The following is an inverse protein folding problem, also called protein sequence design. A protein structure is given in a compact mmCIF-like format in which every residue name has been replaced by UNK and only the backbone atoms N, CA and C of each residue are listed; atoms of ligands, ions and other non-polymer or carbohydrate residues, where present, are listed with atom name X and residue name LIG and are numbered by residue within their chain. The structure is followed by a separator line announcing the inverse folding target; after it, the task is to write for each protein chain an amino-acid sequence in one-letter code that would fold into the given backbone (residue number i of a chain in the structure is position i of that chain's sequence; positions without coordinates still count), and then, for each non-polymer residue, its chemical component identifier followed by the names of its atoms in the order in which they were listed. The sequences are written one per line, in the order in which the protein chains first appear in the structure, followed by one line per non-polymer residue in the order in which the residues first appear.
data_IF_082306049009
#
_entry.id   IF_082306049009
#
_cell.length_a   1.000
_cell.length_b   1.000
_cell.length_c   1.000
_cell.angle_alpha   90.00
_cell.angle_beta   90.00
_cell.angle_gamma   90.00
#
_symmetry.space_group_name_H-M   'P 1'
#
loop_
_entity.id
_entity.type
_entity.pdbx_description
1 polymer ?
#
# COMPACT_ATOMS: atom_id res chain seq x y z
N UNK A 1 -19.86 71.09 -25.04
CA UNK A 1 -20.29 69.55 -25.10
C UNK A 1 -18.85 68.89 -24.02
N UNK A 2 -19.33 68.57 -22.82
CA UNK A 2 -18.07 67.89 -22.06
C UNK A 2 -18.36 66.37 -22.26
N UNK A 3 -17.50 65.91 -22.39
CA UNK A 3 -18.00 64.50 -23.08
C UNK A 3 -17.22 63.82 -21.61
N UNK A 4 -18.12 62.98 -20.64
CA UNK A 4 -18.10 62.44 -19.64
C UNK A 4 -17.58 60.97 -19.90
N UNK A 5 -16.29 60.45 -19.57
CA UNK A 5 -15.91 59.62 -19.98
C UNK A 5 -16.45 58.42 -18.91
N UNK A 6 -16.25 57.40 -18.81
CA UNK A 6 -17.13 56.79 -17.78
C UNK A 6 -16.01 56.15 -16.80
N UNK A 7 -16.30 56.02 -15.42
CA UNK A 7 -15.60 56.13 -14.19
C UNK A 7 -15.39 54.65 -13.69
N UNK A 8 -14.61 54.27 -13.59
CA UNK A 8 -14.28 52.53 -13.33
C UNK A 8 -15.17 51.46 -12.69
N UNK A 9 -15.91 52.39 -11.94
CA UNK A 9 -17.48 51.71 -10.93
C UNK A 9 -18.45 50.74 -11.94
N UNK A 10 -18.46 51.19 -13.35
CA UNK A 10 -19.46 51.07 -14.01
C UNK A 10 -18.89 49.73 -15.01
N UNK A 11 -17.64 49.30 -14.73
CA UNK A 11 -17.37 48.11 -15.25
C UNK A 11 -17.75 47.06 -14.41
N UNK A 12 -17.59 47.04 -13.15
CA UNK A 12 -17.88 45.62 -12.08
C UNK A 12 -19.56 45.20 -12.15
N UNK A 13 -20.62 45.65 -13.24
CA UNK A 13 -22.15 44.99 -13.22
C UNK A 13 -22.01 44.00 -14.19
N UNK A 14 -20.95 43.75 -14.97
CA UNK A 14 -21.40 43.13 -15.75
C UNK A 14 -20.67 41.70 -16.55
N UNK A 15 -19.86 41.19 -15.54
CA UNK A 15 -19.63 39.58 -15.35
C UNK A 15 -20.93 38.33 -14.81
N UNK A 16 -21.52 37.70 -15.89
CA UNK A 16 -22.81 37.13 -15.23
C UNK A 16 -21.68 35.89 -14.51
N UNK A 17 -22.81 36.19 -13.04
CA UNK A 17 -22.55 34.89 -12.18
C UNK A 17 -22.74 33.69 -13.15
N UNK A 18 -21.53 33.19 -13.21
CA UNK A 18 -20.97 31.90 -13.61
C UNK A 18 -21.68 30.98 -12.96
N UNK A 19 -23.53 30.26 -12.89
CA UNK A 19 -23.85 29.78 -11.82
C UNK A 19 -23.28 28.79 -11.24
N UNK A 20 -23.14 29.09 -9.98
CA UNK A 20 -22.47 27.88 -8.74
C UNK A 20 -22.27 26.42 -9.45
N UNK A 21 -23.53 26.16 -9.63
CA UNK A 21 -23.92 25.06 -10.58
C UNK A 21 -22.98 24.85 -11.38
N UNK A 22 -22.55 25.50 -12.43
CA UNK A 22 -21.76 24.86 -13.51
C UNK A 22 -20.46 25.10 -12.79
N UNK A 23 -19.90 26.11 -11.94
CA UNK A 23 -18.44 25.60 -11.32
C UNK A 23 -18.74 24.45 -10.60
N UNK A 24 -19.42 24.12 -9.72
CA UNK A 24 -19.53 22.66 -9.47
C UNK A 24 -19.86 21.63 -9.88
N UNK A 25 -20.31 21.71 -11.34
CA UNK A 25 -20.22 20.71 -12.33
C UNK A 25 -19.12 20.20 -12.68
N UNK A 26 -18.20 21.83 -13.30
CA UNK A 26 -17.10 21.29 -13.94
C UNK A 26 -15.64 21.15 -13.05
N UNK A 27 -16.19 21.57 -11.16
CA UNK A 27 -15.45 20.71 -10.81
C UNK A 27 -15.45 19.24 -10.26
N UNK A 28 -16.51 19.12 -10.24
CA UNK A 28 -16.92 17.38 -10.20
C UNK A 28 -16.79 16.95 -11.57
N UNK A 29 -16.83 17.33 -13.10
CA UNK A 29 -16.62 16.68 -14.29
C UNK A 29 -14.94 16.45 -14.20
N UNK A 30 -14.32 17.26 -13.64
CA UNK A 30 -12.53 17.82 -13.50
C UNK A 30 -12.39 16.74 -13.10
N UNK A 31 -13.09 16.33 -11.47
CA UNK A 31 -12.23 15.47 -10.43
C UNK A 31 -13.04 14.04 -11.11
N UNK A 32 -14.18 13.90 -11.25
CA UNK A 32 -14.23 12.34 -12.30
C UNK A 32 -13.48 12.07 -13.33
N UNK A 33 -12.97 12.81 -14.25
CA UNK A 33 -11.73 13.23 -15.24
C UNK A 33 -10.57 12.48 -15.10
N UNK A 34 -10.03 13.44 -13.70
CA UNK A 34 -9.08 13.07 -13.13
C UNK A 34 -8.99 11.73 -12.30
N UNK A 35 -9.87 11.07 -11.90
CA UNK A 35 -10.06 9.93 -11.06
C UNK A 35 -10.56 8.78 -12.13
N UNK A 36 -11.23 9.16 -13.74
CA UNK A 36 -11.29 8.32 -14.49
C UNK A 36 -10.04 8.01 -15.30
N UNK A 37 -9.70 8.67 -15.13
CA UNK A 37 -8.21 9.52 -16.11
C UNK A 37 -7.26 8.40 -16.35
N UNK A 38 -6.21 8.68 -17.24
CA UNK A 38 -5.14 8.12 -17.25
C UNK A 38 -4.09 8.65 -16.11
N UNK A 39 -3.66 7.71 -14.99
CA UNK A 39 -2.57 8.30 -14.01
C UNK A 39 -1.50 8.74 -14.81
N UNK A 40 -1.04 10.02 -14.60
CA UNK A 40 0.16 10.76 -14.98
C UNK A 40 1.13 9.51 -14.20
N UNK A 41 2.09 9.21 -15.25
CA UNK A 41 3.37 8.74 -14.95
C UNK A 41 3.93 9.86 -15.09
N UNK A 42 5.37 10.70 -15.24
CA UNK A 42 5.83 12.05 -15.94
C UNK A 42 7.11 10.61 -16.88
N UNK A 43 7.37 10.48 -17.65
CA UNK A 43 8.06 9.66 -18.97
C UNK A 43 9.08 11.12 -19.19
N UNK A 44 10.14 11.10 -18.58
CA UNK A 44 10.70 12.16 -18.71
C UNK A 44 11.95 11.31 -19.55
N UNK A 45 12.63 12.60 -20.25
CA UNK A 45 13.97 12.27 -21.42
C UNK A 45 14.69 11.41 -20.59
N UNK A 46 15.29 12.21 -19.54
CA UNK A 46 16.28 11.06 -18.43
C UNK A 46 15.87 9.75 -18.47
N UNK A 47 14.46 9.30 -17.85
CA UNK A 47 14.12 7.68 -17.57
C UNK A 47 14.33 6.97 -19.39
N UNK A 48 14.22 7.31 -20.18
CA UNK A 48 14.18 7.04 -21.68
C UNK A 48 15.50 6.86 -21.68
N UNK A 49 16.41 7.77 -21.89
CA UNK A 49 18.01 7.35 -21.85
C UNK A 49 18.54 6.43 -20.83
N UNK A 50 18.14 6.55 -19.98
CA UNK A 50 18.66 5.13 -18.85
C UNK A 50 18.34 3.64 -19.08
N UNK A 51 16.55 3.65 -19.48
CA UNK A 51 16.19 2.51 -20.52
C UNK A 51 17.08 2.19 -21.21
N UNK A 52 17.07 3.25 -22.50
CA UNK A 52 17.71 2.65 -23.76
C UNK A 52 19.59 2.35 -23.32
N UNK A 53 20.13 3.09 -22.09
CA UNK A 53 21.26 2.53 -22.20
C UNK A 53 21.25 1.21 -21.58
N UNK A 54 20.09 0.86 -20.76
CA UNK A 54 20.06 -0.33 -19.85
C UNK A 54 20.00 -1.30 -20.83
N UNK A 55 19.04 -1.29 -21.96
CA UNK A 55 18.59 -1.93 -23.25
C UNK A 55 19.66 -2.05 -23.91
N UNK A 56 20.74 -1.45 -24.26
CA UNK A 56 21.92 -1.62 -24.75
C UNK A 56 23.35 -2.27 -23.93
N UNK A 57 23.42 -1.99 -22.80
CA UNK A 57 24.19 -2.71 -22.30
C UNK A 57 24.37 -4.37 -21.61
N UNK A 58 22.73 -4.47 -21.11
CA UNK A 58 22.29 -5.20 -20.56
C UNK A 58 21.87 -6.56 -21.52
N UNK A 59 22.35 -8.28 -21.68
CA UNK A 59 21.92 -9.14 -22.40
C UNK A 59 20.41 -9.45 -22.03
N UNK A 60 20.34 -10.36 -23.47
CA UNK A 60 19.07 -11.12 -22.85
C UNK A 60 18.72 -12.31 -21.91
N UNK A 61 19.62 -12.38 -21.77
CA UNK A 61 20.25 -13.55 -20.54
C UNK A 61 20.63 -13.05 -19.23
N UNK A 62 20.87 -12.11 -19.07
CA UNK A 62 20.41 -11.08 -18.12
C UNK A 62 19.09 -10.87 -17.99
N UNK A 63 18.34 -10.38 -18.43
CA UNK A 63 16.89 -10.28 -18.57
C UNK A 63 16.32 -10.96 -18.04
N UNK A 64 16.41 -12.63 -18.48
CA UNK A 64 15.98 -13.65 -18.30
C UNK A 64 16.00 -14.20 -17.34
N UNK A 65 17.59 -13.90 -16.44
CA UNK A 65 18.13 -14.40 -15.67
C UNK A 65 17.46 -13.21 -14.58
N UNK A 66 17.17 -12.17 -14.55
CA UNK A 66 17.36 -11.14 -13.66
C UNK A 66 14.98 -11.35 -13.27
N UNK A 67 14.21 -11.72 -14.41
CA UNK A 67 13.19 -12.20 -14.18
C UNK A 67 12.71 -13.57 -13.04
N UNK A 68 13.52 -14.56 -13.62
CA UNK A 68 13.42 -15.60 -12.92
C UNK A 68 14.02 -15.83 -11.58
N UNK A 69 15.09 -14.84 -11.24
CA UNK A 69 15.80 -14.88 -10.09
C UNK A 69 15.23 -13.95 -8.95
N UNK A 70 14.80 -13.02 -9.64
CA UNK A 70 13.80 -11.73 -8.63
C UNK A 70 12.58 -12.22 -7.95
N UNK A 71 12.00 -13.44 -8.59
CA UNK A 71 10.58 -13.98 -7.25
C UNK A 71 11.06 -15.29 -6.78
N UNK A 72 12.10 -16.14 -6.83
CA UNK A 72 12.54 -17.39 -6.34
C UNK A 72 12.93 -17.05 -4.37
N UNK A 73 13.81 -16.23 -4.39
CA UNK A 73 13.86 -16.25 -2.61
C UNK A 73 12.37 -15.82 -2.26
N UNK A 74 11.65 -15.16 -2.54
CA UNK A 74 9.94 -15.09 -2.29
C UNK A 74 9.31 -16.81 -2.34
N UNK A 75 9.83 -17.24 -3.16
CA UNK A 75 9.10 -18.76 -3.43
C UNK A 75 9.48 -19.27 -2.50
N UNK A 76 10.09 -19.29 -2.02
CA UNK A 76 11.33 -20.19 -1.33
C UNK A 76 11.08 -20.23 0.30
N UNK A 77 10.97 -18.84 0.59
CA UNK A 77 10.48 -18.37 1.41
C UNK A 77 9.01 -19.03 1.89
N UNK A 78 8.08 -18.44 1.22
CA UNK A 78 6.92 -18.99 1.13
C UNK A 78 6.76 -21.19 1.03
N UNK A 79 7.28 -21.65 0.54
CA UNK A 79 7.71 -23.10 0.59
C UNK A 79 7.79 -23.48 1.98
N UNK A 80 9.16 -22.43 2.44
CA UNK A 80 9.92 -22.90 4.11
C UNK A 80 8.46 -22.56 5.01
N UNK A 81 7.67 -21.58 4.56
CA UNK A 81 6.92 -21.11 5.62
C UNK A 81 5.54 -22.02 5.75
N UNK A 82 5.14 -22.73 4.50
CA UNK A 82 3.91 -23.87 4.19
C UNK A 82 4.31 -24.96 4.17
N UNK A 83 5.43 -25.54 4.28
CA UNK A 83 5.75 -26.86 4.85
C UNK A 83 5.82 -27.36 6.26
N UNK A 84 5.44 -26.13 7.15
CA UNK A 84 5.11 -26.24 8.37
C UNK A 84 3.40 -26.70 8.52
N UNK A 85 2.94 -27.78 9.00
CA UNK A 85 2.29 -28.42 9.16
C UNK A 85 1.31 -27.31 10.03
N UNK A 86 -0.10 -27.36 9.48
CA UNK A 86 -0.96 -26.74 10.23
C UNK A 86 -1.88 -27.83 10.52
N UNK A 87 -1.90 -28.01 12.20
CA UNK A 87 -2.91 -28.63 13.03
C UNK A 87 -4.86 -28.28 12.41
N UNK A 88 -5.20 -29.14 12.63
CA UNK A 88 -7.14 -29.04 12.26
C UNK A 88 -7.41 -27.97 13.01
N UNK A 89 -8.34 -26.69 12.95
CA UNK A 89 -8.36 -25.69 13.61
C UNK A 89 -9.85 -26.02 14.74
N UNK A 90 -10.25 -27.48 14.00
CA UNK A 90 -11.52 -28.04 15.00
C UNK A 90 -11.06 -28.80 16.52
N UNK A 91 -9.87 -28.86 16.36
CA UNK A 91 -9.03 -29.65 17.99
C UNK A 91 -9.01 -28.11 18.57
N UNK A 92 -8.90 -26.92 18.35
CA UNK A 92 -9.61 -25.66 19.27
C UNK A 92 -7.86 -25.07 19.57
N UNK A 93 -8.16 -24.23 20.65
CA UNK A 93 -6.55 -23.75 20.89
C UNK A 93 -5.68 -24.21 21.38
N UNK A 94 -6.05 -25.27 21.59
CA UNK A 94 -4.92 -26.33 22.78
C UNK A 94 -3.28 -26.77 21.81
N UNK A 95 -3.42 -26.13 20.45
CA UNK A 95 -2.45 -26.27 20.15
C UNK A 95 -1.80 -25.52 18.48
N UNK A 96 -2.26 -24.59 18.98
CA UNK A 96 -1.98 -22.86 18.28
C UNK A 96 -0.72 -22.69 18.13
N UNK A 97 0.49 -23.21 18.61
CA UNK A 97 1.88 -23.53 18.31
C UNK A 97 2.51 -23.37 16.80
N UNK A 98 2.03 -24.48 16.20
CA UNK A 98 2.93 -24.06 15.01
C UNK A 98 1.63 -23.24 13.85
N UNK A 99 0.77 -22.63 14.47
CA UNK A 99 0.31 -21.29 13.88
C UNK A 99 1.09 -20.24 14.34
N UNK A 100 1.06 -20.21 15.42
CA UNK A 100 1.94 -19.03 16.10
C UNK A 100 3.23 -18.93 15.13
N UNK A 101 4.26 -20.21 15.07
CA UNK A 101 5.19 -20.34 14.55
C UNK A 101 5.24 -19.95 13.24
N UNK A 102 4.52 -20.10 12.28
CA UNK A 102 4.16 -20.14 10.81
C UNK A 102 3.99 -18.29 10.64
N UNK A 103 3.31 -17.89 11.75
CA UNK A 103 3.25 -16.04 11.80
C UNK A 103 4.59 -15.16 12.40
N UNK A 104 5.46 -16.20 13.09
CA UNK A 104 6.23 -15.67 13.48
C UNK A 104 7.03 -15.91 12.22
N UNK A 105 7.61 -16.30 11.60
CA UNK A 105 8.14 -16.40 10.58
C UNK A 105 8.46 -15.75 9.61
N UNK A 106 6.52 -15.63 8.84
CA UNK A 106 6.34 -14.66 7.56
C UNK A 106 6.12 -12.91 8.55
N UNK A 107 5.85 -13.16 9.56
CA UNK A 107 5.78 -11.44 9.92
C UNK A 107 7.38 -10.83 10.12
N UNK A 108 8.53 -11.67 10.70
CA UNK A 108 9.87 -11.27 10.99
C UNK A 108 10.43 -11.02 9.60
N UNK A 109 10.24 -12.48 7.97
CA UNK A 109 10.13 -11.95 6.91
C UNK A 109 9.86 -10.68 6.02
N UNK A 110 8.45 -10.70 5.97
CA UNK A 110 7.56 -9.74 5.44
C UNK A 110 7.92 -8.04 6.01
N UNK A 111 8.39 -8.14 7.57
CA UNK A 111 8.82 -6.84 7.69
C UNK A 111 10.25 -6.47 7.75
N UNK A 112 10.91 -7.51 7.46
CA UNK A 112 12.23 -7.25 7.09
C UNK A 112 12.64 -6.04 5.87
N UNK A 113 11.79 -6.58 4.56
CA UNK A 113 11.70 -6.20 3.50
C UNK A 113 11.66 -4.16 3.59
N UNK A 114 10.44 -3.97 4.27
CA UNK A 114 10.07 -2.41 4.25
C UNK A 114 11.57 -1.66 5.15
N UNK A 115 12.13 -2.10 5.55
CA UNK A 115 13.42 -1.70 6.71
C UNK A 115 14.87 -1.72 5.36
N UNK A 116 14.61 -2.64 4.75
CA UNK A 116 16.10 -2.81 3.74
C UNK A 116 15.60 -2.02 2.68
N UNK A 117 14.53 -1.60 1.75
CA UNK A 117 14.17 -0.88 1.06
C UNK A 117 14.72 0.72 1.01
N UNK A 118 14.20 0.98 2.71
CA UNK A 118 14.95 2.69 3.12
C UNK A 118 16.42 2.93 2.43
N UNK A 119 17.61 2.25 3.17
CA UNK A 119 18.68 2.52 3.12
C UNK A 119 19.01 2.77 1.41
N UNK A 120 18.23 1.82 0.32
CA UNK A 120 18.56 2.13 -1.11
C UNK A 120 18.28 2.74 -1.75
N UNK A 121 16.20 3.68 -1.01
CA UNK A 121 15.96 4.70 -1.80
C UNK A 121 16.55 6.37 -1.53
N UNK A 122 17.35 6.03 0.11
CA UNK A 122 18.20 7.41 0.38
C UNK A 122 19.51 6.85 0.17
N UNK A 123 20.26 7.78 -0.03
CA UNK A 123 21.89 7.47 -0.36
C UNK A 123 22.86 8.11 0.58
N UNK A 124 21.98 8.41 1.90
CA UNK A 124 22.90 9.12 2.97
C UNK A 124 22.60 8.24 4.06
N UNK A 125 21.60 7.44 4.24
CA UNK A 125 21.93 6.04 4.86
C UNK A 125 22.73 5.21 4.78
N UNK A 126 23.45 5.38 5.86
CA UNK A 126 24.85 4.31 6.45
C UNK A 126 24.44 3.03 7.18
N UNK A 127 23.21 2.98 6.95
CA UNK A 127 22.75 1.66 7.84
C UNK A 127 22.61 0.15 6.97
N UNK A 128 23.59 -0.30 6.82
CA UNK A 128 22.72 -1.48 5.36
C UNK A 128 22.87 -2.67 6.72
N UNK A 129 23.27 -2.82 7.55
CA UNK A 129 23.85 -3.89 8.22
C UNK A 129 22.56 -5.05 8.00
N UNK A 130 22.85 -6.56 8.13
CA UNK A 130 21.50 -7.35 7.23
C UNK A 130 21.23 -8.24 8.87
N UNK A 131 21.99 -7.93 9.71
CA UNK A 131 21.69 -8.31 11.43
C UNK A 131 20.89 -7.55 12.25
N UNK A 132 20.95 -5.77 11.41
CA UNK A 132 19.93 -5.09 12.06
C UNK A 132 18.45 -4.99 11.39
N UNK A 133 18.52 -5.58 10.48
CA UNK A 133 17.27 -5.59 9.29
C UNK A 133 16.60 -7.18 10.00
N UNK A 134 17.34 -8.15 10.53
CA UNK A 134 16.93 -9.31 10.58
C UNK A 134 16.60 -8.69 12.27
N UNK A 135 16.98 -8.61 13.20
CA UNK A 135 16.67 -8.21 14.75
C UNK A 135 15.66 -7.20 14.72
N UNK A 136 15.42 -6.41 13.54
CA UNK A 136 14.25 -5.64 13.26
C UNK A 136 13.06 -6.36 12.78
N UNK A 137 12.93 -7.39 12.11
CA UNK A 137 12.32 -8.49 11.69
C UNK A 137 11.71 -9.34 12.89
N UNK A 138 13.08 -9.66 13.66
CA UNK A 138 12.31 -10.54 15.10
C UNK A 138 11.93 -9.64 15.69
N UNK A 139 11.99 -8.48 16.06
CA UNK A 139 11.28 -7.90 17.23
C UNK A 139 9.74 -7.38 16.69
N UNK A 140 9.38 -7.52 15.74
CA UNK A 140 8.15 -7.40 14.96
C UNK A 140 7.56 -8.37 14.70
N UNK A 141 8.15 -9.88 14.71
CA UNK A 141 7.46 -11.17 14.51
C UNK A 141 7.18 -11.46 16.10
N UNK A 142 8.17 -11.10 16.74
CA UNK A 142 7.55 -11.41 17.95
C UNK A 142 6.09 -10.50 18.61
N UNK A 143 6.12 -9.04 18.50
CA UNK A 143 5.34 -8.48 18.97
C UNK A 143 3.84 -8.55 17.80
N UNK A 144 3.78 -9.60 17.05
CA UNK A 144 2.82 -9.98 15.77
C UNK A 144 2.23 -11.07 16.50
N UNK A 145 2.73 -12.16 17.15
CA UNK A 145 3.35 -13.66 17.42
C UNK A 145 2.12 -13.24 18.69
N UNK A 146 2.61 -12.41 19.63
CA UNK A 146 2.52 -12.06 21.00
C UNK A 146 1.34 -11.44 21.36
N UNK A 147 0.88 -10.80 19.93
CA UNK A 147 -0.73 -9.97 19.88
C UNK A 147 -1.54 -11.20 19.97
N UNK A 148 -1.36 -11.88 18.70
CA UNK A 148 -2.24 -12.85 17.84
C UNK A 148 -2.20 -13.72 19.12
N UNK A 149 -1.41 -14.47 20.21
CA UNK A 149 -1.63 -15.35 21.13
C UNK A 149 -2.58 -14.85 22.35
N UNK A 150 -2.10 -13.40 22.43
CA UNK A 150 -3.09 -12.72 23.55
C UNK A 150 -4.84 -12.59 23.02
N UNK A 151 -4.87 -12.68 21.77
CA UNK A 151 -5.96 -12.70 21.54
C UNK A 151 -6.71 -14.40 21.60
N UNK A 152 -6.32 -15.07 21.36
CA UNK A 152 -6.58 -16.73 21.26
C UNK A 152 -6.96 -16.95 22.43
N UNK A 153 -5.87 -16.72 23.51
CA UNK A 153 -6.58 -16.46 25.04
C UNK A 153 -7.24 -15.87 25.42
N UNK A 154 -7.47 -14.72 25.48
CA UNK A 154 -8.83 -13.65 25.73
C UNK A 154 -9.95 -13.97 24.98
N UNK A 155 -9.93 -14.48 23.76
CA UNK A 155 -11.39 -14.73 22.86
C UNK A 155 -11.64 -16.09 23.30
N UNK A 156 -11.03 -17.09 23.82
CA UNK A 156 -10.80 -18.76 23.54
C UNK A 156 -11.53 -19.22 22.21
N UNK A 157 -11.74 -18.35 21.23
CA UNK A 157 -11.93 -18.56 19.88
C UNK A 157 -10.70 -19.00 19.18
N UNK A 158 -10.70 -19.92 18.18
CA UNK A 158 -9.92 -20.25 16.95
C UNK A 158 -10.37 -20.76 15.98
N UNK A 159 -9.97 -20.52 14.83
CA UNK A 159 -8.98 -19.60 14.26
C UNK A 159 -9.46 -17.93 14.65
N UNK A 160 -8.49 -17.46 15.56
CA UNK A 160 -8.82 -15.80 15.53
C UNK A 160 -9.21 -14.91 14.10
N UNK A 161 -10.31 -14.25 14.40
CA UNK A 161 -10.87 -13.76 13.07
C UNK A 161 -10.06 -12.70 12.69
N UNK A 162 -9.79 -12.45 11.53
CA UNK A 162 -8.97 -11.49 11.20
C UNK A 162 -7.06 -11.49 11.91
N UNK A 163 -6.82 -12.49 12.01
CA UNK A 163 -5.36 -12.55 12.98
C UNK A 163 -4.38 -12.16 11.88
N UNK A 164 -4.48 -12.37 10.49
CA UNK A 164 -3.38 -12.13 9.52
C UNK A 164 -3.65 -9.98 9.56
N UNK A 165 -4.63 -9.49 9.63
CA UNK A 165 -4.69 -7.94 10.06
C UNK A 165 -4.28 -7.50 11.37
N UNK A 166 -5.28 -8.10 12.28
CA UNK A 166 -5.24 -7.55 13.91
C UNK A 166 -3.62 -7.30 14.26
N UNK A 167 -2.35 -7.38 14.03
CA UNK A 167 -1.38 -7.18 14.30
C UNK A 167 -0.57 -5.99 13.60
N UNK A 168 -1.47 -5.39 12.50
CA UNK A 168 -1.03 -4.40 11.29
C UNK A 168 -0.35 -3.44 12.50
N UNK A 169 -1.77 -2.92 13.71
CA UNK A 169 -1.62 -1.34 14.30
C UNK A 169 -0.35 -1.66 15.55
N UNK A 170 -0.18 -2.86 16.35
CA UNK A 170 0.75 -2.89 17.24
C UNK A 170 2.17 -3.23 16.68
N UNK A 171 2.44 -3.56 15.53
CA UNK A 171 3.78 -4.01 14.87
C UNK A 171 3.78 -2.56 13.89
N UNK A 172 2.98 -1.47 13.56
CA UNK A 172 3.32 -0.36 12.84
C UNK A 172 3.53 0.51 13.77
N UNK A 173 3.13 0.50 15.28
CA UNK A 173 3.68 1.54 15.92
C UNK A 173 4.81 1.09 16.79
N UNK A 174 5.29 -0.02 17.44
CA UNK A 174 6.41 -0.35 17.78
C UNK A 174 7.54 -0.23 16.48
N UNK A 175 7.30 -0.22 14.63
CA UNK A 175 8.08 -0.11 14.56
C UNK A 175 8.72 1.40 13.69
N UNK A 176 7.62 2.05 14.08
CA UNK A 176 7.56 3.51 13.74
C UNK A 176 8.64 4.16 15.27
N UNK A 177 8.47 3.38 16.03
CA UNK A 177 9.09 3.87 17.61
C UNK A 177 10.64 3.67 17.12
N UNK A 178 10.71 2.21 16.86
CA UNK A 178 11.66 2.05 16.46
C UNK A 178 13.25 2.42 15.35
N UNK A 179 12.62 2.61 14.18
CA UNK A 179 13.02 3.64 13.22
C UNK A 179 12.90 5.03 13.58
N UNK A 180 12.12 6.13 14.10
CA UNK A 180 12.18 7.52 14.79
C UNK A 180 13.99 7.07 15.67
N UNK A 181 14.01 5.99 16.42
CA UNK A 181 15.08 5.76 17.22
C UNK A 181 16.66 5.64 16.73
N UNK A 182 16.53 4.91 15.17
CA UNK A 182 17.71 4.64 14.31
C UNK A 182 17.91 5.00 13.29
N UNK A 183 16.46 5.62 12.16
CA UNK A 183 16.72 6.20 11.08
C UNK A 183 16.72 7.91 11.19
N UNK A 184 16.36 8.68 12.46
CA UNK A 184 15.71 10.09 12.39
C UNK A 184 16.33 11.04 12.66
N UNK A 185 17.54 11.25 11.63
CA UNK A 185 18.02 12.62 11.39
C UNK A 185 17.20 13.23 10.79
N UNK A 186 17.71 14.75 11.17
CA UNK A 186 16.65 15.94 10.90
C UNK A 186 17.02 16.17 9.09
N UNK A 187 18.13 15.62 8.34
CA UNK A 187 18.32 15.67 6.94
C UNK A 187 17.84 14.19 6.11
N UNK A 188 17.03 13.70 6.78
CA UNK A 188 16.67 12.57 5.95
C UNK A 188 15.21 11.80 6.03
N UNK A 189 14.85 12.70 7.70
CA UNK A 189 12.87 12.58 8.00
C UNK A 189 11.60 12.88 6.58
N UNK A 190 12.26 13.78 5.94
CA UNK A 190 11.27 14.12 4.83
C UNK A 190 10.86 12.88 4.08
N UNK A 191 11.75 12.59 3.49
CA UNK A 191 12.21 11.27 2.41
C UNK A 191 11.49 10.02 3.14
N UNK A 192 12.04 9.71 4.03
CA UNK A 192 11.64 8.45 5.53
C UNK A 192 10.39 9.08 5.37
N UNK A 193 9.10 9.64 5.84
CA UNK A 193 8.24 9.31 5.82
C UNK A 193 7.21 9.59 4.61
N UNK A 194 8.42 10.20 3.71
CA UNK A 194 7.46 9.50 2.30
C UNK A 194 7.49 8.33 2.03
N UNK A 195 8.67 7.71 2.28
CA UNK A 195 8.73 5.80 2.02
C UNK A 195 7.91 5.13 2.65
N UNK A 196 7.67 6.03 4.37
CA UNK A 196 6.49 5.21 5.12
C UNK A 196 5.33 5.48 4.42
N UNK A 197 5.03 6.30 3.77
CA UNK A 197 3.43 6.52 3.33
C UNK A 197 3.59 5.44 2.42
N UNK A 198 4.45 5.49 1.27
CA UNK A 198 4.31 4.70 0.22
C UNK A 198 4.38 3.08 0.74
N UNK A 199 4.77 2.67 1.35
CA UNK A 199 4.83 1.61 2.24
C UNK A 199 3.44 0.92 2.46
N UNK A 200 2.95 2.23 3.84
CA UNK A 200 1.56 2.29 4.00
C UNK A 200 0.12 2.21 2.90
N UNK A 201 0.84 2.92 1.74
CA UNK A 201 0.02 2.46 0.59
C UNK A 201 -0.29 1.11 0.68
N UNK A 202 1.04 0.76 -0.04
CA UNK A 202 0.31 -0.78 -0.05
C UNK A 202 -0.16 -1.59 0.66
N UNK A 203 -0.31 -1.66 2.34
CA UNK A 203 -1.33 -1.79 3.28
C UNK A 203 -2.55 -2.00 3.25
N UNK A 204 -2.92 -0.54 2.39
CA UNK A 204 -4.34 -0.60 2.84
C UNK A 204 -5.53 -1.33 1.57
N UNK A 205 -5.02 -1.97 0.44
CA UNK A 205 -5.95 -2.81 -0.17
C UNK A 205 -6.03 -4.12 0.53
N UNK A 206 -5.14 -4.47 1.83
CA UNK A 206 -4.79 -5.74 2.14
C UNK A 206 -5.80 -5.91 3.17
N UNK A 207 -6.19 -4.60 3.75
CA UNK A 207 -6.93 -4.16 4.93
C UNK A 207 -8.49 -4.29 4.01
N UNK A 208 -8.56 -3.48 3.09
CA UNK A 208 -10.72 -3.00 2.28
C UNK A 208 -11.08 -4.48 2.06
N UNK A 209 -9.96 -5.41 1.14
CA UNK A 209 -10.88 -6.29 0.84
C UNK A 209 -10.94 -7.21 1.87
N UNK A 210 -10.34 -7.83 2.77
CA UNK A 210 -11.14 -8.91 3.58
C UNK A 210 -11.89 -8.32 4.78
N UNK A 211 -12.04 -6.91 4.94
CA UNK A 211 -13.08 -6.71 4.90
C UNK A 211 -14.60 -6.47 4.60
N UNK A 212 -14.35 -6.07 3.15
CA UNK A 212 -15.33 -6.15 2.22
C UNK A 212 -16.22 -7.74 2.22
N UNK A 213 -15.08 -8.57 1.89
CA UNK A 213 -15.52 -10.59 2.13
C UNK A 213 -16.08 -10.56 3.00
N UNK A 214 -15.77 -10.50 4.43
CA UNK A 214 -16.10 -10.50 5.68
C UNK A 214 -17.56 -10.16 5.46
N UNK A 215 -18.19 -9.17 5.07
CA UNK A 215 -19.64 -8.24 5.28
C UNK A 215 -20.28 -8.82 4.44
N UNK A 216 -19.79 -8.96 3.35
CA UNK A 216 -20.51 -9.96 1.99
C UNK A 216 -21.06 -11.14 2.44
N UNK A 217 -20.21 -12.22 2.88
CA UNK A 217 -19.94 -13.08 3.61
C UNK A 217 -21.25 -13.33 4.69
N UNK A 218 -21.73 -12.24 5.68
CA UNK A 218 -22.41 -12.12 6.59
C UNK A 218 -23.82 -11.55 6.21
N UNK A 219 -23.86 -11.34 4.80
CA UNK A 219 -25.19 -10.40 4.10
C UNK A 219 -25.95 -11.51 3.55
N UNK A 220 -27.23 -11.32 3.62
CA UNK A 220 -28.24 -12.26 2.89
C UNK A 220 -28.02 -12.40 1.54
N UNK A 221 -28.54 -13.58 0.59
CA UNK A 221 -28.20 -13.60 -0.91
C UNK A 221 -28.68 -12.45 -1.53
N UNK A 222 -29.96 -12.01 -1.53
CA UNK A 222 -30.52 -11.15 -1.72
C UNK A 222 -29.62 -9.51 -2.03
N UNK A 223 -29.08 -9.29 -0.96
CA UNK A 223 -27.81 -8.13 -0.74
C UNK A 223 -26.83 -7.94 -1.08
N UNK A 224 -26.30 -9.53 -1.13
CA UNK A 224 -25.08 -10.17 -1.72
C UNK A 224 -24.84 -9.56 -3.33
N UNK A 225 -25.65 -9.45 -3.99
CA UNK A 225 -25.65 -8.89 -5.11
C UNK A 225 -25.48 -7.57 -5.60
N UNK A 226 -26.29 -6.68 -4.81
CA UNK A 226 -25.99 -5.38 -4.74
C UNK A 226 -24.97 -4.99 -4.09
N UNK A 227 -24.23 -5.68 -3.24
CA UNK A 227 -22.87 -5.23 -2.14
C UNK A 227 -21.69 -5.81 -3.52
N UNK A 228 -22.03 -6.60 -4.60
CA UNK A 228 -21.08 -7.24 -5.40
C UNK A 228 -20.96 -5.99 -6.24
N UNK A 229 -21.61 -5.18 -6.57
CA UNK A 229 -21.55 -4.17 -6.94
C UNK A 229 -20.69 -2.52 -6.92
N UNK A 230 -21.05 -2.95 -5.64
CA UNK A 230 -19.48 -1.85 -5.00
C UNK A 230 -18.36 -1.95 -5.26
N UNK A 231 -18.03 -3.51 -5.59
CA UNK A 231 -16.36 -3.39 -5.82
C UNK A 231 -15.92 -3.06 -7.04
N UNK A 232 -16.42 -2.28 -7.72
CA UNK A 232 -15.90 -1.32 -8.89
C UNK A 232 -15.89 -0.05 -8.29
N UNK A 233 -16.98 0.54 -7.55
CA UNK A 233 -16.56 1.53 -6.54
C UNK A 233 -15.40 1.43 -5.59
N UNK A 234 -15.06 0.68 -4.74
CA UNK A 234 -14.22 0.34 -4.12
C UNK A 234 -12.81 0.55 -4.62
N UNK A 235 -13.02 -0.54 -5.69
CA UNK A 235 -11.63 -0.56 -6.25
C UNK A 235 -11.17 0.89 -6.89
N UNK A 236 -12.37 1.98 -7.28
CA UNK A 236 -12.29 2.71 -7.88
C UNK A 236 -11.73 3.96 -6.60
N UNK A 237 -11.93 4.13 -5.54
CA UNK A 237 -11.65 4.83 -4.52
C UNK A 237 -9.89 4.06 -3.91
N UNK A 238 -10.22 3.08 -4.01
CA UNK A 238 -8.59 2.56 -3.64
C UNK A 238 -7.64 3.11 -4.65
N UNK A 239 -7.74 2.60 -5.94
CA UNK A 239 -7.33 3.67 -7.12
C UNK A 239 -6.66 4.97 -6.53
N UNK A 240 -7.95 5.61 -6.56
CA UNK A 240 -7.58 7.11 -6.31
C UNK A 240 -7.00 7.79 -4.80
N UNK A 241 -7.12 6.94 -3.45
CA UNK A 241 -6.66 7.06 -2.07
C UNK A 241 -5.06 6.85 -2.64
N UNK A 242 -4.58 5.66 -3.76
CA UNK A 242 -3.12 5.47 -4.02
C UNK A 242 -2.49 6.28 -4.83
N UNK A 243 -3.15 7.25 -5.59
CA UNK A 243 -2.69 8.15 -6.70
C UNK A 243 -2.32 9.56 -5.67
N UNK A 244 -3.43 9.80 -4.72
CA UNK A 244 -3.89 11.27 -3.63
C UNK A 244 -2.56 10.78 -2.66
N UNK A 245 -1.85 9.87 -2.23
CA UNK A 245 -0.98 9.77 -1.63
C UNK A 245 0.49 9.82 -2.54
N UNK A 246 0.45 9.38 -3.62
CA UNK A 246 1.33 9.03 -4.48
C UNK A 246 1.77 10.30 -5.50
N UNK A 247 1.01 11.41 -5.45
CA UNK A 247 0.67 12.01 -6.48
C UNK A 247 1.98 13.34 -6.55
N UNK A 248 2.81 13.35 -5.67
CA UNK A 248 4.19 13.66 -5.82
C UNK A 248 5.34 13.22 -6.25
N UNK A 249 5.21 12.10 -6.26
CA UNK A 249 6.38 11.47 -6.79
C UNK A 249 5.68 10.30 -8.01
N UNK A 250 5.75 10.98 -8.97
CA UNK A 250 5.48 10.22 -10.47
C UNK A 250 6.01 9.30 -10.52
N UNK A 251 6.93 9.10 -10.20
CA UNK A 251 8.11 7.83 -10.32
C UNK A 251 6.78 6.63 -10.04
N UNK A 252 6.23 6.62 -8.93
CA UNK A 252 5.46 5.35 -7.89
C UNK A 252 4.14 5.84 -8.78
N UNK A 253 3.62 6.85 -8.89
CA UNK A 253 2.44 6.95 -8.93
C UNK A 253 1.71 5.79 -10.13
N UNK A 254 2.52 5.34 -11.33
CA UNK A 254 2.45 4.41 -12.17
C UNK A 254 2.34 3.35 -11.40
N UNK A 255 3.16 2.58 -11.33
CA UNK A 255 3.59 1.32 -10.38
C UNK A 255 2.38 0.98 -9.46
N UNK A 256 2.07 1.88 -8.53
CA UNK A 256 1.23 2.19 -6.94
C UNK A 256 0.20 1.71 -8.01
N UNK A 257 -0.36 2.47 -9.02
CA UNK A 257 -1.84 2.68 -9.18
C UNK A 257 -2.11 1.16 -9.82
N UNK A 258 -0.93 0.78 -10.85
CA UNK A 258 -1.55 -0.54 -11.59
C UNK A 258 -1.08 -1.82 -11.65
N UNK A 259 -0.03 -1.95 -10.32
CA UNK A 259 0.13 -3.02 -9.50
C UNK A 259 -0.72 -3.56 -8.47
N UNK A 260 -0.60 -2.14 -7.90
CA UNK A 260 -1.27 -2.85 -6.32
C UNK A 260 -2.72 -2.74 -6.34
N UNK A 261 -3.63 -2.05 -7.22
CA UNK A 261 -4.68 -1.69 -7.44
C UNK A 261 -5.62 -2.62 -8.72
N UNK A 262 -4.73 -3.18 -9.39
CA UNK A 262 -5.32 -4.53 -10.15
C UNK A 262 -5.31 -5.69 -9.23
N UNK A 263 -3.74 -6.12 -8.82
CA UNK A 263 -3.30 -7.35 -8.22
C UNK A 263 -3.84 -7.43 -6.89
N UNK A 264 -4.46 -6.97 -6.37
CA UNK A 264 -5.23 -7.50 -4.72
C UNK A 264 -6.76 -7.31 -5.19
N UNK A 265 -7.13 -6.53 -6.60
CA UNK A 265 -8.62 -6.48 -6.77
C UNK A 265 -8.35 -8.36 -7.51
N UNK A 266 -7.67 -8.79 -8.47
CA UNK A 266 -7.50 -9.84 -8.33
C UNK A 266 -7.96 -10.49 -7.73
N UNK A 267 -6.91 -10.70 -6.34
CA UNK A 267 -6.55 -11.60 -5.55
C UNK A 267 -7.36 -12.23 -4.41
N UNK A 268 -8.63 -11.12 -4.59
CA UNK A 268 -9.53 -10.73 -3.67
C UNK A 268 -10.66 -11.13 -4.12
N UNK A 269 -11.13 -11.21 -5.62
CA UNK A 269 -12.25 -11.09 -6.37
C UNK A 269 -12.57 -12.58 -7.27
N UNK A 270 -11.32 -13.12 -7.54
CA UNK A 270 -11.06 -14.26 -8.10
C UNK A 270 -11.62 -15.68 -7.16
#
# INVERSE_FOLDING_TARGET
MVSISPTADDVVFAQPSVRTIVRIIKAFCRWLRHVAGRLPGEYTVAKLDAFDRFRRETSMFQIVALLILTPIPCILTNILVESIPLKNPADGSQDCLTFLLRNFLSATIVTMAPFRIKPDCISNLTIQSWKLSLGFGIILGAISTGFIAALVFLSKVFPVPLSQFSPILPMGIVGRIIESRLLHKPEVKPRLETIDQWLAMVVAPILVYPIFTAVFMALAPSHQLWFSLMLPVIKHLIRYALWLGAKHDLDLVGSVTCTIGHFYHVLFTA
#
